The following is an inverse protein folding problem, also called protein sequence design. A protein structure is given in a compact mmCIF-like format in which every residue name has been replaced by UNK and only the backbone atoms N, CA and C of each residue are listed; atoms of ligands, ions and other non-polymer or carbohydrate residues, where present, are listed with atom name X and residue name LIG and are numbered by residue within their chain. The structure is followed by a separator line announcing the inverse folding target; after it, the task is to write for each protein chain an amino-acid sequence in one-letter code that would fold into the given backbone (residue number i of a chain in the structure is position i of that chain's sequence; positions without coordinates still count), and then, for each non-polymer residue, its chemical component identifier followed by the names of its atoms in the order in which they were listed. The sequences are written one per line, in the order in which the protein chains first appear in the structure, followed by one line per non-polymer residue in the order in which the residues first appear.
data_IF_791860032382
#
_entry.id   IF_791860032382
#
_cell.length_a   1.000
_cell.length_b   1.000
_cell.length_c   1.000
_cell.angle_alpha   90.00
_cell.angle_beta   90.00
_cell.angle_gamma   90.00
#
_symmetry.space_group_name_H-M   'P 1'
#
loop_
_entity.id
_entity.type
_entity.pdbx_description
1 polymer ?
#
# COMPACT_ATOMS: atom_id res chain seq x y z
N UNK A 1 1.84 -14.82 -2.67
CA UNK A 1 2.86 -14.94 -3.54
C UNK A 1 2.69 -15.40 -5.08
N UNK A 2 3.23 -15.10 -6.03
CA UNK A 2 3.19 -15.92 -6.98
C UNK A 2 3.50 -17.25 -7.02
N UNK A 3 2.82 -18.36 -7.25
CA UNK A 3 1.68 -18.09 -8.20
C UNK A 3 0.06 -17.54 -7.56
N UNK A 4 0.03 -18.38 -6.51
CA UNK A 4 -0.71 -17.84 -5.36
C UNK A 4 -1.60 -16.25 -4.92
N UNK A 5 -1.54 -15.36 -5.74
CA UNK A 5 -1.81 -14.44 -5.58
C UNK A 5 -3.28 -13.89 -5.29
N UNK A 6 -4.05 -14.64 -6.72
CA UNK A 6 -5.19 -13.82 -6.86
C UNK A 6 -6.43 -13.93 -6.29
N UNK A 7 -6.40 -14.72 -5.01
CA UNK A 7 -7.25 -15.35 -3.76
C UNK A 7 -7.56 -13.59 -3.15
N UNK A 8 -6.39 -12.96 -3.05
CA UNK A 8 -6.22 -11.95 -2.02
C UNK A 8 -7.45 -10.65 -2.89
N UNK A 9 -7.05 -10.25 -4.22
CA UNK A 9 -8.33 -9.38 -4.31
C UNK A 9 -9.92 -10.17 -4.45
N UNK A 10 -9.74 -11.48 -4.92
CA UNK A 10 -11.18 -11.77 -4.94
C UNK A 10 -11.67 -11.75 -3.33
N UNK A 11 -10.84 -12.18 -2.39
CA UNK A 11 -11.41 -11.89 -1.08
C UNK A 11 -12.20 -10.36 -0.45
N UNK A 12 -11.60 -9.96 -1.26
CA UNK A 12 -12.39 -8.64 -1.33
C UNK A 12 -14.28 -8.65 -0.94
N UNK A 13 -14.73 -9.01 -1.65
CA UNK A 13 -16.02 -9.31 -1.64
C UNK A 13 -16.90 -9.32 -0.02
N UNK A 14 -15.91 -9.92 0.55
CA UNK A 14 -16.17 -9.79 2.30
C UNK A 14 -16.11 -8.48 2.57
N UNK A 15 -16.89 -8.41 3.80
CA UNK A 15 -17.49 -6.67 4.16
C UNK A 15 -16.28 -5.96 4.81
N UNK A 16 -16.34 -4.86 4.83
CA UNK A 16 -15.03 -3.63 5.16
C UNK A 16 -14.66 -4.35 6.93
N UNK A 17 -15.29 -4.30 7.07
CA UNK A 17 -14.67 -4.75 8.61
C UNK A 17 -14.04 -6.00 8.63
N UNK A 18 -13.98 -7.16 7.90
CA UNK A 18 -13.29 -8.09 7.71
C UNK A 18 -12.45 -8.21 6.86
N UNK A 19 -12.56 -7.10 5.98
CA UNK A 19 -11.14 -6.65 5.17
C UNK A 19 -9.96 -6.10 6.12
N UNK A 20 -10.64 -5.19 6.58
CA UNK A 20 -9.52 -4.48 7.62
C UNK A 20 -8.96 -5.54 8.59
N UNK A 21 -9.13 -6.06 9.45
CA UNK A 21 -8.73 -6.85 10.44
C UNK A 21 -8.32 -8.11 9.45
N UNK A 22 -9.15 -9.21 8.65
CA UNK A 22 -8.64 -10.48 8.42
C UNK A 22 -7.33 -10.16 7.04
N UNK A 23 -7.57 -9.51 6.26
CA UNK A 23 -6.72 -9.42 4.80
C UNK A 23 -5.91 -8.00 4.97
N UNK A 24 -5.67 -7.93 6.07
CA UNK A 24 -4.25 -6.52 6.25
C UNK A 24 -3.77 -7.15 7.41
N UNK A 25 -4.03 -7.53 8.47
CA UNK A 25 -3.20 -7.40 9.68
C UNK A 25 -2.80 -8.98 10.22
N UNK A 26 -3.67 -10.14 9.92
CA UNK A 26 -3.76 -11.45 10.89
C UNK A 26 -3.64 -12.18 10.08
N UNK A 27 -5.01 -12.73 8.77
CA UNK A 27 -4.47 -14.10 8.31
C UNK A 27 -3.19 -13.84 7.07
N UNK A 28 -3.20 -12.73 5.81
CA UNK A 28 -1.97 -12.90 5.11
C UNK A 28 -0.24 -12.83 5.42
N UNK A 29 -0.08 -12.08 7.14
CA UNK A 29 0.69 -12.00 7.96
C UNK A 29 0.85 -13.58 8.37
N UNK A 30 -0.03 -14.03 8.54
CA UNK A 30 0.29 -15.33 9.73
C UNK A 30 1.21 -16.18 8.64
N UNK A 31 1.38 -16.50 7.60
CA UNK A 31 2.43 -17.42 6.93
C UNK A 31 4.21 -16.54 6.99
N UNK A 32 4.23 -14.84 6.71
CA UNK A 32 4.98 -14.39 6.83
C UNK A 32 5.96 -14.27 8.45
N UNK A 33 4.64 -14.67 9.45
CA UNK A 33 5.24 -14.46 10.76
C UNK A 33 5.78 -16.37 11.05
N UNK A 34 5.51 -17.59 10.53
CA UNK A 34 5.77 -18.42 10.51
C UNK A 34 7.58 -18.21 10.28
N UNK A 35 7.67 -17.71 8.94
CA UNK A 35 8.60 -17.95 8.52
C UNK A 35 9.57 -17.06 8.87
N UNK A 36 9.00 -15.55 9.68
CA UNK A 36 10.08 -15.37 10.71
C UNK A 36 11.04 -15.98 11.92
N UNK A 37 9.76 -17.01 12.41
CA UNK A 37 9.79 -17.93 13.84
C UNK A 37 11.07 -18.94 13.22
N UNK A 38 11.13 -19.46 11.82
CA UNK A 38 12.22 -20.13 11.63
C UNK A 38 13.24 -19.78 10.67
N UNK A 39 13.05 -18.60 10.68
CA UNK A 39 14.48 -17.65 9.71
C UNK A 39 15.90 -18.40 10.02
N UNK A 40 16.22 -18.77 11.07
CA UNK A 40 17.41 -19.50 11.59
C UNK A 40 17.66 -20.56 11.02
N UNK A 41 16.65 -21.57 10.42
CA UNK A 41 16.78 -22.64 9.43
C UNK A 41 16.93 -22.30 7.80
N UNK A 42 16.29 -21.31 7.95
CA UNK A 42 15.98 -21.27 6.28
C UNK A 42 17.32 -20.14 5.47
N UNK A 43 17.88 -19.24 6.35
CA UNK A 43 19.17 -18.28 5.88
C UNK A 43 19.53 -19.20 5.13
N UNK A 44 20.30 -18.77 4.22
CA UNK A 44 21.31 -19.74 3.25
C UNK A 44 20.88 -20.74 2.05
N UNK A 45 19.77 -21.16 2.67
CA UNK A 45 19.02 -22.09 1.84
C UNK A 45 18.88 -21.58 0.27
N UNK A 46 18.85 -22.03 -0.79
CA UNK A 46 18.08 -22.53 -2.37
C UNK A 46 17.01 -21.85 -2.35
N UNK A 47 15.84 -22.11 -1.34
CA UNK A 47 14.78 -21.79 -1.31
C UNK A 47 14.75 -20.34 -0.93
N UNK A 48 15.38 -19.80 0.04
CA UNK A 48 15.63 -18.15 0.13
C UNK A 48 16.18 -17.28 -0.70
N UNK A 49 16.91 -17.98 -1.64
CA UNK A 49 17.44 -16.85 -2.72
C UNK A 49 16.50 -17.56 -3.42
N UNK A 50 15.63 -18.08 -4.24
CA UNK A 50 14.19 -18.20 -5.24
C UNK A 50 13.32 -17.52 -4.14
N UNK A 51 13.21 -17.64 -3.39
CA UNK A 51 11.53 -16.91 -2.59
C UNK A 51 11.86 -15.01 -2.71
N UNK A 52 13.69 -14.96 -2.61
CA UNK A 52 13.57 -13.28 -3.06
C UNK A 52 13.01 -12.73 -4.57
N UNK A 53 13.71 -13.27 -5.41
CA UNK A 53 13.52 -13.30 -7.03
C UNK A 53 11.86 -13.74 -7.09
N UNK A 54 11.12 -14.35 -6.31
CA UNK A 54 9.34 -14.31 -6.59
C UNK A 54 8.74 -13.20 -5.74
N UNK A 55 9.21 -13.52 -5.02
CA UNK A 55 8.77 -11.57 -3.86
C UNK A 55 9.05 -10.68 -4.24
N UNK A 56 9.98 -10.34 -5.03
CA UNK A 56 10.40 -9.37 -5.90
C UNK A 56 9.29 -9.25 -7.02
N UNK A 57 8.70 -10.35 -7.53
CA UNK A 57 7.88 -10.07 -8.78
C UNK A 57 6.45 -10.17 -8.98
N UNK A 58 6.58 -10.37 -7.16
CA UNK A 58 5.30 -10.50 -6.66
C UNK A 58 4.85 -8.87 -6.38
N UNK A 59 5.57 -8.02 -6.10
CA UNK A 59 5.50 -6.79 -5.92
C UNK A 59 5.59 -5.72 -6.85
N UNK A 60 6.04 -6.05 -7.94
CA UNK A 60 5.99 -5.21 -9.29
C UNK A 60 4.32 -5.54 -9.84
N UNK A 61 4.59 -7.19 -10.10
CA UNK A 61 2.76 -7.24 -10.19
C UNK A 61 1.49 -6.52 -9.97
N UNK A 62 1.85 -6.73 -8.54
CA UNK A 62 0.99 -6.34 -7.44
C UNK A 62 0.57 -4.94 -7.63
N UNK A 63 2.45 -4.15 -8.05
CA UNK A 63 2.04 -2.38 -8.00
C UNK A 63 1.76 -1.91 -9.45
N UNK A 64 2.00 -3.01 -10.74
CA UNK A 64 0.79 -2.43 -11.80
C UNK A 64 -0.57 -2.91 -12.00
N UNK A 65 -0.59 -4.12 -11.22
CA UNK A 65 -2.38 -4.48 -11.16
C UNK A 65 -3.21 -3.46 -10.29
N UNK A 66 -2.36 -2.58 -9.20
CA UNK A 66 -2.96 -1.36 -8.58
C UNK A 66 -2.89 -0.27 -9.68
N UNK A 67 -2.60 -0.06 -10.18
CA UNK A 67 -2.55 0.76 -11.02
C UNK A 67 -3.68 0.76 -12.44
N UNK A 68 -4.10 -0.59 -12.54
CA UNK A 68 -5.80 -0.35 -13.47
C UNK A 68 -6.53 -0.88 -12.64
N UNK A 69 -6.79 -1.34 -11.82
CA UNK A 69 -7.41 -1.18 -10.72
C UNK A 69 -8.69 0.00 -10.35
N UNK A 70 -9.63 -0.60 -10.59
CA UNK A 70 -10.96 0.57 -10.35
C UNK A 70 -11.59 0.13 -9.20
N UNK A 71 -11.79 -0.50 -8.78
CA UNK A 71 -12.51 -1.29 -7.61
C UNK A 71 -11.65 -0.62 -6.31
N UNK A 72 -11.88 0.12 -5.45
CA UNK A 72 -11.41 0.68 -4.22
C UNK A 72 -11.25 -0.45 -3.59
N UNK A 73 -11.73 -1.44 -3.00
CA UNK A 73 -11.13 -2.22 -1.99
C UNK A 73 -9.83 -2.95 -3.04
N UNK A 74 -9.48 -3.43 -3.95
CA UNK A 74 -9.14 -4.23 -4.59
C UNK A 74 -7.60 -3.72 -5.00
N UNK A 75 -7.89 -2.20 -5.33
CA UNK A 75 -6.73 -1.68 -4.44
C UNK A 75 -5.98 -1.40 -3.48
N UNK A 76 -6.67 -1.29 -2.35
CA UNK A 76 -6.00 -1.60 -1.21
C UNK A 76 -5.82 -2.85 -1.16
N UNK A 77 -6.16 -3.83 -1.45
CA UNK A 77 -5.40 -5.06 -1.21
C UNK A 77 -4.05 -5.79 -2.44
N UNK A 78 -4.10 -5.09 -3.26
CA UNK A 78 -3.00 -5.22 -4.45
C UNK A 78 -1.92 -4.41 -3.51
N UNK A 79 -2.06 -3.29 -2.84
CA UNK A 79 -0.67 -2.53 -2.30
C UNK A 79 -0.76 -3.48 -1.01
N UNK A 80 -1.32 -4.06 -0.63
CA UNK A 80 -0.97 -5.05 0.60
C UNK A 80 -0.27 -6.08 0.24
N UNK A 81 -0.47 -6.87 -1.18
CA UNK A 81 0.02 -7.65 -1.51
C UNK A 81 1.35 -6.96 -2.05
N UNK A 82 1.84 -5.94 -2.36
CA UNK A 82 3.01 -5.41 -2.95
C UNK A 82 3.60 -5.26 -1.38
N UNK A 83 3.17 -5.08 -0.16
CA UNK A 83 3.99 -4.72 0.78
C UNK A 83 4.38 -5.88 1.14
N UNK A 84 3.71 -7.42 1.55
CA UNK A 84 3.34 -8.47 1.76
C UNK A 84 4.84 -8.88 1.08
N UNK A 85 5.07 -8.81 -0.36
CA UNK A 85 5.96 -9.08 -1.07
C UNK A 85 7.29 -8.47 -0.79
N UNK A 86 6.90 -7.06 -0.13
CA UNK A 86 8.30 -5.98 0.34
C UNK A 86 8.72 -7.22 1.95
N UNK A 87 7.88 -7.53 2.63
CA UNK A 87 8.07 -8.01 3.59
C UNK A 87 9.02 -9.58 3.97
N UNK A 88 8.38 -10.08 2.69
CA UNK A 88 8.77 -11.38 2.15
C UNK A 88 9.94 -11.31 1.72
N UNK A 89 10.46 -10.32 0.86
CA UNK A 89 11.85 -10.25 0.08
C UNK A 89 13.06 -9.71 1.55
N UNK A 90 12.57 -9.15 2.48
CA UNK A 90 13.37 -8.65 3.43
C UNK A 90 13.80 -9.89 4.05
N UNK A 91 12.97 -10.62 4.43
CA UNK A 91 12.99 -11.85 4.92
C UNK A 91 13.99 -13.22 4.26
N UNK A 92 14.07 -13.03 3.06
CA UNK A 92 14.80 -13.35 2.20
C UNK A 92 16.35 -13.22 2.40
N UNK A 93 16.29 -12.04 2.94
CA UNK A 93 17.70 -11.58 2.77
C UNK A 93 18.16 -11.42 4.17
N UNK A 94 17.63 -12.55 4.83
CA UNK A 94 18.09 -12.63 6.53
C UNK A 94 17.88 -11.78 7.33
N UNK A 95 17.05 -10.64 7.70
CA UNK A 95 16.63 -9.76 8.24
C UNK A 95 15.58 -9.64 8.94
N UNK A 96 14.92 -10.49 9.43
CA UNK A 96 13.85 -10.90 10.47
C UNK A 96 13.47 -9.96 11.18
N UNK A 97 14.37 -8.93 11.80
CA UNK A 97 14.23 -7.73 13.01
C UNK A 97 13.31 -6.96 11.93
N UNK A 98 13.70 -6.34 10.85
CA UNK A 98 13.28 -5.42 9.62
C UNK A 98 12.21 -6.01 9.80
N UNK A 99 11.99 -7.29 9.00
CA UNK A 99 10.73 -7.42 8.71
C UNK A 99 9.58 -7.46 9.38
N UNK A 100 9.55 -7.77 11.00
CA UNK A 100 8.61 -8.27 11.79
C UNK A 100 8.32 -6.37 12.08
N UNK A 101 9.32 -5.46 12.00
CA UNK A 101 9.33 -4.52 12.67
C UNK A 101 8.42 -3.51 11.02
N UNK A 102 8.43 -3.93 10.09
CA UNK A 102 7.58 -3.13 8.90
C UNK A 102 6.31 -4.04 9.14
N UNK A 103 6.02 -5.27 9.47
CA UNK A 103 4.95 -5.86 9.48
C UNK A 103 4.24 -5.17 10.02
N UNK A 104 4.38 -5.18 11.65
CA UNK A 104 4.16 -4.17 12.42
C UNK A 104 3.64 -2.60 11.85
N UNK A 105 3.89 -1.89 11.74
CA UNK A 105 3.78 -0.78 11.20
C UNK A 105 2.70 -0.60 10.26
N UNK A 106 3.15 -1.51 8.81
CA UNK A 106 1.86 -1.95 7.97
C UNK A 106 0.26 -2.22 8.50
N UNK A 107 0.70 -2.97 9.62
CA UNK A 107 -1.28 -3.52 10.22
C UNK A 107 -1.57 -2.32 10.18
N UNK A 108 -0.80 -1.61 10.99
CA UNK A 108 -1.62 -0.14 11.64
C UNK A 108 -2.27 0.63 10.50
N UNK A 109 -1.14 1.10 9.18
CA UNK A 109 -1.79 1.89 8.08
C UNK A 109 -2.57 1.37 7.68
N UNK A 110 -2.81 0.19 7.26
CA UNK A 110 -3.40 -0.61 6.36
C UNK A 110 -4.85 -0.88 6.97
N UNK A 111 -4.45 -1.08 8.12
CA UNK A 111 -6.42 -0.93 9.00
C UNK A 111 -6.85 0.17 8.98
N UNK A 112 -5.99 1.40 8.88
CA UNK A 112 -6.50 2.79 9.07
C UNK A 112 -7.08 2.89 7.45
N UNK A 113 -6.31 2.29 6.31
CA UNK A 113 -6.84 2.41 5.46
C UNK A 113 -7.96 1.66 4.60
N UNK A 114 -8.43 0.71 5.39
CA UNK A 114 -9.23 -0.32 4.96
C UNK A 114 -10.72 0.05 5.73
N UNK A 115 -10.45 0.92 6.69
CA UNK A 115 -11.41 1.51 7.38
C UNK A 115 -11.90 2.81 7.22
N UNK A 116 -10.89 4.11 6.73
CA UNK A 116 -11.79 5.04 5.80
C UNK A 116 -12.11 4.49 4.59
N UNK A 117 -11.68 3.43 3.73
CA UNK A 117 -12.68 3.18 2.53
C UNK A 117 -13.80 2.79 2.97
N UNK A 118 -13.94 2.01 4.20
CA UNK A 118 -15.35 1.37 4.60
C UNK A 118 -16.42 2.32 4.79
N UNK A 119 -15.99 3.49 5.76
CA UNK A 119 -16.92 4.76 5.62
C UNK A 119 -17.60 5.47 4.23
N UNK A 120 -16.46 5.73 3.22
CA UNK A 120 -16.25 5.77 2.23
C UNK A 120 -17.68 5.37 1.49
N UNK A 121 -17.29 3.79 1.25
CA UNK A 121 -18.33 2.87 0.83
C UNK A 121 -19.78 2.82 0.75
N UNK A 122 -19.77 2.66 2.17
CA UNK A 122 -21.09 2.67 2.97
C UNK A 122 -21.91 4.14 2.61
N UNK A 123 -21.32 5.21 2.46
CA UNK A 123 -21.72 6.79 2.57
C UNK A 123 -22.39 6.64 0.76
N UNK A 124 -21.28 5.87 0.18
CA UNK A 124 -21.54 5.61 -1.18
C UNK A 124 -22.79 4.40 -2.04
N UNK A 125 -23.51 4.32 -0.87
CA UNK A 125 -24.31 3.02 -1.17
C UNK A 125 -23.77 1.84 -1.68
N UNK A 126 -22.70 1.46 -1.23
CA UNK A 126 -22.34 0.01 -1.31
C UNK A 126 -21.27 -0.16 -3.07
N UNK A 127 -21.05 1.49 -3.61
CA UNK A 127 -20.10 1.62 -4.83
C UNK A 127 -18.92 1.49 -4.04
N UNK A 128 -18.30 0.73 -5.28
CA UNK A 128 -16.97 0.64 -4.99
C UNK A 128 -15.96 1.07 -5.53
N UNK A 129 -16.89 1.39 -7.30
CA UNK A 129 -15.73 1.86 -8.17
C UNK A 129 -15.49 3.19 -8.23
N UNK A 130 -13.85 3.49 -8.20
CA UNK A 130 -13.49 5.02 -7.53
C UNK A 130 -14.30 5.91 -8.91
N UNK A 131 -14.38 5.49 -10.44
CA UNK A 131 -14.83 6.51 -11.51
C UNK A 131 -16.07 7.29 -10.75
N UNK A 132 -16.66 6.90 -10.21
CA UNK A 132 -18.49 6.98 -9.73
C UNK A 132 -17.84 7.81 -8.19
N UNK A 133 -16.78 7.68 -7.65
CA UNK A 133 -16.27 9.12 -6.65
C UNK A 133 -15.57 9.78 -7.02
N UNK A 134 -16.64 11.16 -6.31
CA UNK A 134 -15.47 12.28 -6.77
C UNK A 134 -15.86 13.49 -5.01
N UNK A 135 -14.53 14.34 -5.11
CA UNK A 135 -15.07 15.35 -4.47
C UNK A 135 -15.84 14.91 -2.65
N UNK A 136 -14.90 13.48 -2.55
CA UNK A 136 -15.37 13.74 -0.94
C UNK A 136 -14.94 14.66 0.21
N UNK A 137 -13.86 14.86 -0.07
CA UNK A 137 -13.11 16.30 0.78
C UNK A 137 -13.78 17.10 1.50
N UNK A 138 -14.94 17.64 0.52
CA UNK A 138 -15.93 18.47 0.94
C UNK A 138 -17.23 17.93 1.71
N UNK A 139 -17.31 16.30 2.11
CA UNK A 139 -18.18 16.17 2.42
C UNK A 139 -18.38 15.23 4.02
N UNK A 140 -16.83 14.58 3.75
CA UNK A 140 -16.36 13.85 5.10
C UNK A 140 -14.67 13.80 5.29
N UNK A 141 -14.68 15.51 5.71
CA UNK A 141 -13.13 15.96 5.64
C UNK A 141 -12.28 15.13 6.77
N UNK A 142 -12.68 14.63 8.14
CA UNK A 142 -12.33 13.92 9.11
C UNK A 142 -11.93 12.59 8.42
N UNK A 143 -12.27 11.68 7.22
CA UNK A 143 -12.29 10.26 6.98
C UNK A 143 -11.15 10.76 5.62
N UNK A 144 -11.18 12.13 5.24
CA UNK A 144 -10.62 12.17 4.22
C UNK A 144 -8.46 12.53 4.53
N UNK A 145 -8.95 12.96 5.60
CA UNK A 145 -7.87 13.52 6.81
C UNK A 145 -6.61 12.07 6.73
N UNK A 146 -7.73 11.19 7.59
CA UNK A 146 -7.51 9.69 8.34
C UNK A 146 -7.02 9.24 6.63
N UNK A 147 -7.51 9.13 5.89
CA UNK A 147 -7.10 8.24 4.19
C UNK A 147 -5.39 8.83 3.99
N UNK A 148 -5.45 10.39 4.09
CA UNK A 148 -4.47 10.49 3.10
C UNK A 148 -3.19 10.13 3.86
N UNK A 149 -3.16 10.49 5.31
CA UNK A 149 -2.58 10.11 6.25
C UNK A 149 -1.86 9.24 6.15
N UNK A 150 -2.75 8.01 5.55
CA UNK A 150 -2.53 6.46 5.76
C UNK A 150 -1.96 6.07 4.32
N UNK A 151 -2.47 7.00 3.32
CA UNK A 151 -1.83 6.86 2.38
C UNK A 151 -0.36 7.50 2.18
N UNK A 152 -0.09 8.47 2.66
CA UNK A 152 1.19 8.94 2.85
C UNK A 152 1.98 8.02 3.91
N UNK A 153 1.63 7.42 4.87
CA UNK A 153 2.60 6.42 5.34
C UNK A 153 2.98 5.28 4.55
N UNK A 154 1.98 4.69 3.64
CA UNK A 154 2.32 3.76 3.06
C UNK A 154 3.24 3.64 1.76
N UNK A 155 3.08 5.43 1.29
CA UNK A 155 4.16 5.87 0.60
C UNK A 155 5.79 5.81 1.26
N UNK A 156 5.77 6.13 2.62
CA UNK A 156 7.13 6.28 3.19
C UNK A 156 6.88 7.80 3.24
N UNK A 157 6.40 8.59 3.16
CA UNK A 157 6.97 9.93 3.49
C UNK A 157 7.53 10.36 4.90
N UNK A 158 8.71 11.25 4.75
CA UNK A 158 9.36 11.06 5.90
C UNK A 158 8.51 11.92 7.24
N UNK A 159 8.90 11.49 8.73
CA UNK A 159 8.41 11.20 10.02
C UNK A 159 7.02 10.27 9.96
N UNK A 160 6.04 9.70 8.68
CA UNK A 160 5.58 8.76 9.15
C UNK A 160 5.54 7.44 9.46
N UNK A 161 4.91 6.74 10.18
CA UNK A 161 5.42 5.52 10.38
C UNK A 161 6.37 4.66 9.28
N UNK A 162 5.73 4.33 8.11
CA UNK A 162 6.17 3.78 6.97
C UNK A 162 7.74 3.93 6.61
N UNK A 163 8.30 4.92 6.98
CA UNK A 163 9.06 5.98 6.26
C UNK A 163 10.52 4.82 7.43
N UNK A 164 10.34 5.21 8.84
CA UNK A 164 11.13 4.67 9.67
C UNK A 164 11.42 2.87 9.10
N UNK A 165 10.38 2.13 8.35
CA UNK A 165 10.53 0.78 7.90
C UNK A 165 11.48 0.79 6.44
N UNK A 166 10.13 1.43 6.06
CA UNK A 166 10.20 1.07 4.22
C UNK A 166 11.71 1.99 3.82
N UNK A 167 11.83 3.16 4.12
CA UNK A 167 13.37 3.71 3.83
C UNK A 167 14.75 3.16 4.18
N UNK A 168 14.77 2.60 5.47
CA UNK A 168 15.70 1.74 5.78
C UNK A 168 15.76 0.49 4.91
N UNK A 169 14.93 -0.68 4.84
CA UNK A 169 14.49 -1.47 4.21
C UNK A 169 15.24 -1.18 2.58
N UNK A 170 15.00 0.19 2.23
CA UNK A 170 15.68 0.33 0.64
C UNK A 170 16.99 0.39 1.27
N UNK A 171 17.46 1.24 2.18
CA UNK A 171 19.11 1.12 2.08
C UNK A 171 19.92 0.34 2.66
N UNK A 172 18.93 -1.09 3.18
CA UNK A 172 20.25 -1.94 3.58
C UNK A 172 19.89 -2.85 2.16
N UNK A 173 19.21 -2.47 1.47
CA UNK A 173 18.88 -3.56 0.53
C UNK A 173 19.86 -3.05 -0.72
N UNK A 174 20.49 -1.38 -0.75
CA UNK A 174 21.08 -1.20 -1.49
C UNK A 174 22.79 -1.12 -0.95
N UNK A 175 22.64 -1.24 -0.05
CA UNK A 175 24.26 -1.61 0.60
C UNK A 175 24.51 -3.29 0.55
N UNK A 176 23.95 -3.87 0.40
CA UNK A 176 23.65 -5.58 0.23
C UNK A 176 24.09 -5.86 -1.32
N UNK A 177 24.64 -6.60 -1.37
CA UNK A 177 25.08 -7.29 -2.58
C UNK A 177 24.02 -8.11 -3.75
N UNK A 178 22.88 -8.01 -4.04
CA UNK A 178 22.17 -8.10 -5.30
C UNK A 178 22.36 -7.73 -6.48
N UNK A 179 21.69 -9.20 -7.53
CA UNK A 179 21.18 -9.34 -8.89
C UNK A 179 20.73 -7.74 -9.24
N UNK A 180 20.88 -6.94 -10.37
CA UNK A 180 20.68 -5.89 -10.73
C UNK A 180 19.59 -5.75 -10.83
N UNK A 181 18.63 -6.85 -11.81
CA UNK A 181 17.22 -7.32 -11.57
C UNK A 181 16.45 -7.11 -10.80
N UNK A 182 16.99 -7.62 -8.95
CA UNK A 182 16.15 -7.58 -8.32
C UNK A 182 16.43 -6.26 -7.67
N UNK A 183 17.77 -5.25 -8.10
CA UNK A 183 17.44 -3.87 -7.74
C UNK A 183 16.45 -3.38 -8.37
N UNK A 184 16.62 -3.11 -9.65
CA UNK A 184 15.37 -2.26 -10.41
C UNK A 184 13.99 -2.84 -10.10
N UNK A 185 13.56 -4.09 -9.85
CA UNK A 185 12.48 -4.47 -9.24
C UNK A 185 11.95 -3.90 -8.52
N UNK A 186 13.08 -3.44 -7.79
CA UNK A 186 12.25 -3.05 -6.23
C UNK A 186 12.70 -1.81 -6.28
N UNK A 187 12.86 -0.65 -6.67
CA UNK A 187 12.89 0.77 -6.75
C UNK A 187 11.48 0.99 -7.92
N UNK A 188 11.50 0.35 -8.91
CA UNK A 188 10.25 0.70 -9.80
C UNK A 188 9.32 0.25 -8.96
N UNK A 189 8.64 -0.79 -8.40
CA UNK A 189 7.81 -0.94 -7.36
C UNK A 189 7.71 -0.17 -6.19
N UNK A 190 8.96 0.38 -5.98
CA UNK A 190 8.44 1.50 -4.95
C UNK A 190 7.60 2.82 -5.83
N UNK A 191 8.87 3.11 -6.72
CA UNK A 191 7.36 3.91 -7.60
C UNK A 191 6.14 3.96 -7.56
N UNK A 192 5.80 2.72 -8.09
CA UNK A 192 4.42 1.97 -8.38
C UNK A 192 3.52 2.10 -7.13
N UNK A 193 4.06 2.56 -5.86
CA UNK A 193 3.48 2.42 -4.96
C UNK A 193 3.18 4.26 -4.36
N UNK A 194 3.77 4.89 -4.92
CA UNK A 194 2.98 6.16 -5.23
C UNK A 194 2.26 6.44 -6.00
N UNK A 195 2.45 5.77 -7.44
CA UNK A 195 1.85 6.17 -8.39
C UNK A 195 0.20 5.71 -8.41
N UNK A 196 -0.10 3.92 -7.92
CA UNK A 196 -1.22 4.31 -7.94
C UNK A 196 -1.85 4.73 -5.97
N UNK A 197 -1.25 5.54 -5.15
CA UNK A 197 -1.56 6.17 -4.17
C UNK A 197 -1.95 7.57 -4.31
N UNK A 198 -1.73 8.25 -5.36
CA UNK A 198 -1.93 9.59 -5.91
C UNK A 198 -3.15 9.67 -6.70
N UNK A 199 -3.44 8.56 -7.66
CA UNK A 199 -4.17 8.20 -8.04
C UNK A 199 -5.21 8.01 -7.35
N UNK A 200 -5.20 7.28 -6.54
CA UNK A 200 -6.81 7.27 -5.22
C UNK A 200 -7.01 8.46 -5.05
N UNK A 201 -5.66 9.35 -4.52
CA UNK A 201 -5.95 10.62 -3.73
C UNK A 201 -7.08 11.48 -4.99
N UNK A 202 -6.42 11.67 -6.16
CA UNK A 202 -7.03 12.43 -7.06
C UNK A 202 -8.50 11.96 -7.75
N UNK A 203 -8.40 10.64 -7.73
CA UNK A 203 -9.88 10.89 -8.42
C UNK A 203 -10.79 10.90 -6.87
N UNK A 204 -10.54 10.14 -5.39
CA UNK A 204 -11.55 10.44 -4.14
C UNK A 204 -11.68 12.02 -4.04
N UNK A 205 -10.54 12.45 -3.84
CA UNK A 205 -10.41 13.84 -3.28
C UNK A 205 -10.58 15.27 -4.25
N UNK A 206 -9.90 15.12 -5.31
CA UNK A 206 -9.42 16.51 -5.98
C UNK A 206 -10.12 16.23 -7.03
N UNK A 207 -10.68 15.20 -7.80
CA UNK A 207 -11.60 15.68 -9.04
C UNK A 207 -12.94 15.86 -9.06
N UNK A 208 -13.73 16.26 -9.56
CA UNK A 208 -15.23 16.77 -9.37
C UNK A 208 -16.04 15.90 -9.13
N UNK A 209 -17.32 16.16 -8.34
CA UNK A 209 -18.20 15.66 -8.18
C UNK A 209 -19.16 14.71 -9.04
N UNK A 210 -18.62 13.14 -9.25
CA UNK A 210 -19.46 12.20 -10.03
C UNK A 210 -20.48 11.64 -9.61
N UNK A 211 -20.89 12.00 -8.42
CA UNK A 211 -22.05 11.19 -7.93
C UNK A 211 -22.96 11.45 -8.28
N UNK A 212 -23.85 10.56 -8.58
CA UNK A 212 -25.27 10.50 -8.60
C UNK A 212 -26.33 11.16 -7.92
N UNK A 213 -26.98 11.59 -8.32
CA UNK A 213 -27.95 12.86 -7.80
C UNK A 213 -28.55 12.57 -6.36
N UNK A 214 -28.18 11.32 -5.61
CA UNK A 214 -29.02 10.78 -4.72
C UNK A 214 -28.11 10.24 -3.40
N UNK A 215 -27.07 10.74 -3.26
CA UNK A 215 -26.45 10.09 -1.80
C UNK A 215 -27.04 10.91 -0.41
N UNK A 216 -27.31 10.44 0.13
CA UNK A 216 -27.60 11.24 1.86
C UNK A 216 -26.28 10.86 2.19
N UNK A 217 -24.95 11.89 1.86
CA UNK A 217 -23.72 11.97 2.57
C UNK A 217 -23.86 12.98 3.97
N UNK A 218 -24.59 12.26 4.93
CA UNK A 218 -24.75 12.60 6.18
C UNK A 218 -23.46 11.53 7.48
N UNK A 219 -23.12 12.78 8.12
CA UNK A 219 -22.70 12.99 9.51
C UNK A 219 -21.52 11.16 9.22
N UNK A 220 -20.85 11.08 9.79
CA UNK A 220 -19.93 9.69 10.65
C UNK A 220 -20.38 9.49 12.00
N UNK A 221 -21.08 8.48 12.00
CA UNK A 221 -21.18 8.00 13.33
C UNK A 221 -20.04 8.07 14.26
N UNK A 222 -19.82 9.08 15.74
CA UNK A 222 -18.86 9.27 16.25
C UNK A 222 -18.25 8.10 16.88
N UNK A 223 -18.54 6.63 16.82
CA UNK A 223 -18.04 5.56 17.31
C UNK A 223 -17.27 5.17 16.47
N UNK A 224 -16.96 5.14 15.06
CA UNK A 224 -16.50 4.76 13.65
C UNK A 224 -15.24 6.15 13.86
N UNK A 225 -15.60 7.85 14.11
CA UNK A 225 -14.58 8.65 13.78
C UNK A 225 -13.80 7.95 15.00
N UNK A 226 -13.67 8.18 16.27
CA UNK A 226 -13.10 7.53 17.43
C UNK A 226 -12.06 6.08 17.23
N UNK A 227 -12.39 5.36 16.60
CA UNK A 227 -11.98 4.39 16.47
C UNK A 227 -10.67 4.61 14.65
N UNK A 228 -11.01 5.42 14.24
CA UNK A 228 -10.19 5.78 13.14
C UNK A 228 -9.09 7.01 13.29
N UNK A 229 -9.47 7.64 14.46
CA UNK A 229 -8.47 8.48 15.35
C UNK A 229 -7.31 7.81 15.74
N UNK A 230 -7.95 7.09 17.07
CA UNK A 230 -6.82 6.30 17.90
C UNK A 230 -5.71 5.00 16.49
N UNK A 231 -6.16 4.67 15.70
CA UNK A 231 -5.78 4.16 14.34
C UNK A 231 -4.45 5.12 13.59
N UNK A 232 -4.92 6.51 13.42
CA UNK A 232 -4.49 7.34 12.71
C UNK A 232 -3.22 8.07 14.10
N UNK A 233 -3.03 8.04 15.03
CA UNK A 233 -2.38 8.19 16.30
C UNK A 233 -1.21 7.33 16.39
N UNK A 234 -2.05 6.14 16.23
CA UNK A 234 -0.94 5.01 16.03
C UNK A 234 0.27 4.91 14.62
N UNK A 235 -0.67 5.49 13.33
CA UNK A 235 0.05 5.32 12.01
C UNK A 235 0.69 6.38 12.22
N UNK A 236 0.92 7.35 12.37
CA UNK A 236 2.34 8.70 12.66
C UNK A 236 3.27 8.07 14.25
N UNK A 237 3.04 7.54 15.14
CA UNK A 237 3.70 7.80 16.34
C UNK A 237 4.29 5.90 16.69
N UNK A 238 3.68 4.92 15.76
CA UNK A 238 4.53 3.99 16.31
C UNK A 238 5.56 3.96 15.49
N UNK A 239 5.82 4.00 14.36
CA UNK A 239 6.78 4.04 13.50
C UNK A 239 8.21 4.22 14.32
N UNK A 240 7.99 5.38 15.01
CA UNK A 240 9.55 5.71 16.00
C UNK A 240 9.58 5.58 17.22
N UNK A 241 8.34 4.96 17.71
CA UNK A 241 8.35 4.65 19.13
C UNK A 241 8.61 2.70 18.80
N UNK A 242 8.35 2.06 18.30
CA UNK A 242 9.10 0.78 17.51
C UNK A 242 9.64 0.65 17.09
N UNK A 243 10.91 2.08 16.72
CA UNK A 243 12.06 1.44 16.21
C UNK A 243 13.41 1.60 17.41
N UNK A 244 12.55 2.49 18.49
CA UNK A 244 13.65 2.71 19.85
C UNK A 244 13.22 1.40 20.74
N UNK A 245 12.20 0.77 20.17
CA UNK A 245 11.94 -0.44 21.54
C UNK A 245 12.59 -1.94 20.47
N UNK A 246 12.69 -1.82 19.28
CA UNK A 246 12.66 -3.18 18.84
C UNK A 246 14.20 -3.14 18.51
N UNK A 247 15.11 -1.93 17.88
CA UNK A 247 16.18 -1.94 17.92
C UNK A 247 17.44 -1.65 18.86
N UNK A 248 18.21 -2.51 19.54
CA UNK A 248 19.04 -1.97 20.62
C UNK A 248 20.12 -1.14 19.91
N UNK A 249 20.60 -1.34 18.56
CA UNK A 249 21.31 -0.59 17.91
C UNK A 249 21.01 -0.42 16.90
N UNK A 250 21.42 0.81 16.34
CA UNK A 250 21.04 1.38 14.38
C UNK A 250 22.01 0.72 13.53
N UNK A 251 21.54 0.02 12.53
CA UNK A 251 22.08 -0.23 11.83
C UNK A 251 23.01 0.78 11.09
N UNK A 252 24.75 0.02 10.95
CA UNK A 252 25.04 0.86 10.04
C UNK A 252 25.28 0.95 8.66
N UNK A 253 24.45 2.21 8.15
CA UNK A 253 24.62 2.21 6.21
C UNK A 253 25.35 3.11 6.05
N UNK A 254 26.16 2.44 4.99
CA UNK A 254 27.57 3.32 4.16
C UNK A 254 27.46 3.40 2.59
N UNK A 255 26.81 4.29 2.47
CA UNK A 255 26.16 4.95 0.75
C UNK A 255 26.56 6.01 0.11
N UNK A 256 26.51 5.61 -1.19
CA UNK A 256 27.17 7.03 -1.87
C UNK A 256 25.98 8.15 -1.67
N UNK A 257 26.11 9.20 -1.91
CA UNK A 257 25.16 9.92 -2.24
C UNK A 257 23.89 9.98 -2.96
N UNK A 258 24.21 9.09 -4.51
CA UNK A 258 23.18 9.06 -5.09
C UNK A 258 22.36 7.73 -5.00
N UNK A 259 23.08 6.91 -4.13
CA UNK A 259 22.47 5.51 -3.76
C UNK A 259 21.77 6.28 -2.48
N UNK A 260 21.61 6.88 -1.44
CA UNK A 260 21.10 7.28 -0.29
C UNK A 260 19.57 8.31 -0.90
N UNK A 261 19.62 9.24 -2.20
CA UNK A 261 18.49 10.12 -2.53
C UNK A 261 17.31 8.57 -3.61
N UNK A 262 18.21 7.53 -3.94
CA UNK A 262 17.50 7.28 -5.20
C UNK A 262 15.96 6.79 -4.37
N UNK A 263 15.67 6.57 -2.93
CA UNK A 263 14.60 6.28 -2.54
C UNK A 263 13.66 7.54 -2.92
N UNK A 264 13.69 9.05 -2.77
CA UNK A 264 13.28 9.90 -3.24
C UNK A 264 13.44 10.37 -4.52
N UNK A 265 13.81 9.81 -5.01
CA UNK A 265 13.81 9.98 -6.83
C UNK A 265 12.76 9.10 -7.07
N UNK A 266 12.91 7.72 -6.95
CA UNK A 266 11.61 6.55 -7.16
C UNK A 266 9.87 7.42 -6.58
N UNK A 267 10.15 7.92 -5.22
CA UNK A 267 9.20 8.56 -5.06
C UNK A 267 8.29 9.23 -5.77
N UNK A 268 9.48 10.71 -6.13
CA UNK A 268 9.28 11.89 -6.80
C UNK A 268 8.71 11.12 -8.39
N UNK A 269 9.42 10.54 -9.11
CA UNK A 269 9.06 9.72 -10.56
C UNK A 269 7.47 9.37 -10.10
N UNK A 270 7.53 8.42 -9.11
CA UNK A 270 5.89 8.03 -8.73
C UNK A 270 5.09 9.06 -8.86
N UNK A 271 5.43 10.05 -7.66
CA UNK A 271 4.25 11.43 -7.99
C UNK A 271 4.13 12.10 -8.97
N UNK A 272 4.84 12.56 -10.17
CA UNK A 272 5.07 13.28 -10.94
C UNK A 272 3.66 12.16 -12.24
N UNK A 273 4.14 11.01 -12.45
CA UNK A 273 3.53 10.15 -13.29
C UNK A 273 1.87 9.97 -12.72
N UNK A 274 1.63 9.75 -11.26
CA UNK A 274 0.66 9.77 -10.57
C UNK A 274 -0.26 10.95 -11.36
N UNK A 275 -0.32 11.83 -11.03
CA UNK A 275 -0.51 13.54 -11.30
C UNK A 275 -1.07 13.67 -12.76
N UNK A 276 -0.03 12.67 -13.65
CA UNK A 276 0.06 13.11 -15.24
C UNK A 276 -0.96 12.04 -15.32
N UNK A 277 -1.27 10.60 -15.22
CA UNK A 277 -2.19 9.84 -15.68
C UNK A 277 -3.43 9.77 -15.18
N UNK A 278 -3.60 10.07 -13.72
CA UNK A 278 -4.99 10.61 -13.38
C UNK A 278 -5.80 11.77 -13.98
N UNK A 279 -4.66 12.69 -14.51
CA UNK A 279 -5.40 13.86 -15.50
C UNK A 279 -5.76 13.46 -16.50
N UNK A 280 -4.61 12.90 -17.24
CA UNK A 280 -5.12 12.15 -18.55
C UNK A 280 -6.43 11.69 -18.51
N UNK A 281 -7.54 11.74 -19.45
CA UNK A 281 -9.11 11.21 -19.05
C UNK A 281 -8.69 10.55 -20.07
N UNK A 282 -7.95 9.38 -19.55
CA UNK A 282 -8.19 7.97 -20.40
C UNK A 282 -9.75 7.30 -20.06
N UNK A 283 -10.38 7.92 -20.42
CA UNK A 283 -11.88 7.60 -21.06
C UNK A 283 -11.28 6.10 -21.95
N UNK A 284 -11.19 5.10 -21.31
CA UNK A 284 -11.35 3.73 -22.41
C UNK A 284 -12.80 4.88 -22.45
N UNK A 285 -13.18 5.34 -23.94
CA UNK A 285 -14.42 5.41 -24.97
C UNK A 285 -13.86 4.15 -25.43
N UNK A 286 -14.50 2.98 -24.82
CA UNK A 286 -15.83 2.10 -25.72
C UNK A 286 -15.82 2.40 -27.19
N UNK A 287 -14.36 1.80 -27.52
CA UNK A 287 -14.23 0.92 -29.00
C UNK A 287 -15.46 0.17 -29.22
N UNK A 288 -15.99 -0.48 -28.23
CA UNK A 288 -17.19 -1.04 -27.92
C UNK A 288 -18.49 -0.24 -27.61
N UNK A 289 -18.77 0.83 -27.69
CA UNK A 289 -19.74 1.66 -27.22
C UNK A 289 -20.36 2.01 -28.45
N UNK A 290 -19.11 2.66 -28.88
CA UNK A 290 -19.41 2.96 -30.32
C UNK A 290 -20.21 2.09 -31.38
N UNK A 291 -19.42 0.53 -31.00
CA UNK A 291 -20.21 -0.74 -32.02
C UNK A 291 -21.62 -0.56 -31.56
N UNK A 292 -21.85 -0.50 -30.49
CA UNK A 292 -23.89 -0.18 -30.14
C UNK A 292 -24.06 0.49 -30.57
N UNK A 293 -24.13 1.57 -31.31
CA UNK A 293 -24.40 2.30 -31.74
C UNK A 293 -24.40 2.05 -33.57
N UNK A 294 -24.24 1.37 -33.94
CA UNK A 294 -23.43 0.85 -35.51
C UNK A 294 -24.81 -0.28 -35.59
N UNK A 295 -25.20 -1.07 -34.78
CA UNK A 295 -26.46 -2.69 -34.44
C UNK A 295 -27.85 -1.73 -34.43
#
# INVERSE_FOLDING_TARGET
QIPFSSWLPAAMAAPTPVSALVHSSTLVTAGVYLLIRFNLLLIDTLFFTSLLLISSLTMFMAGISANYEFDFKKIIALSTLSQLGLIMRILSMGMPLLAFFHLLTHAMFKALLFMCAGVVIHLMNDIQDIRFMGGISLYTPMTCMCMNISNMALCGIPFLAGFYSKDLILEMLSFSNFNILIFFLYYVSTGLTMFYSIRLVMYLMINDYNLLSVYNLYDEDYIMIKSMLVLLFMSVISGSMLMWLIFYYPYMIYLPFNLKFMVIYSIFIGLVMGYIISNMNIYSLNKYLFTYNLS
#
